data_IF_144972583557
#
_entry.id   IF_144972583557
#
_cell.length_a   1.000
_cell.length_b   1.000
_cell.length_c   1.000
_cell.angle_alpha   90.00
_cell.angle_beta   90.00
_cell.angle_gamma   90.00
#
_symmetry.space_group_name_H-M   'P 1'
#
loop_
_entity.id
_entity.type
_entity.pdbx_description
1 polymer ?
#
# COMPACT_ATOMS: atom_id res chain seq x y z
N UNK A 1 47.45 -20.80 40.54
CA UNK A 1 45.92 -20.41 41.27
C UNK A 1 45.09 -21.55 40.85
N UNK A 2 43.90 -21.64 41.43
CA UNK A 2 42.60 -22.65 41.18
C UNK A 2 41.53 -21.57 40.66
N UNK A 3 40.90 -21.90 39.06
CA UNK A 3 39.65 -21.32 39.31
C UNK A 3 38.92 -22.02 38.35
N UNK A 4 37.58 -22.69 39.03
CA UNK A 4 37.30 -23.45 38.93
C UNK A 4 36.43 -23.38 37.36
N UNK A 5 35.58 -25.04 37.03
CA UNK A 5 34.72 -25.41 35.95
C UNK A 5 33.27 -25.22 36.88
N UNK A 6 32.18 -25.29 36.13
CA UNK A 6 30.85 -25.88 36.13
C UNK A 6 29.92 -25.09 35.25
N UNK A 7 28.82 -25.82 34.91
CA UNK A 7 28.86 -25.82 32.96
C UNK A 7 27.46 -25.22 32.52
N UNK A 8 27.08 -25.03 31.17
CA UNK A 8 25.80 -25.94 30.51
C UNK A 8 24.58 -25.15 30.74
N UNK A 9 24.56 -23.94 29.81
CA UNK A 9 22.92 -23.72 29.87
C UNK A 9 22.73 -24.13 28.29
N UNK A 10 21.86 -25.13 27.60
CA UNK A 10 21.25 -25.52 26.38
C UNK A 10 19.94 -24.81 26.41
N UNK A 11 19.94 -23.58 25.35
CA UNK A 11 18.48 -23.22 25.09
C UNK A 11 18.29 -23.52 23.61
N UNK A 12 17.09 -24.04 22.78
CA UNK A 12 16.90 -24.84 21.77
C UNK A 12 15.87 -23.62 21.31
N UNK A 13 15.42 -23.42 19.89
CA UNK A 13 14.04 -23.73 19.18
C UNK A 13 13.86 -22.30 19.92
N UNK A 14 12.91 -21.05 18.58
CA UNK A 14 12.23 -21.46 17.57
C UNK A 14 12.24 -20.23 16.66
N UNK A 15 12.37 -20.11 15.46
CA UNK A 15 12.29 -19.87 14.34
C UNK A 15 10.47 -19.58 14.80
N UNK A 16 9.76 -18.46 15.16
CA UNK A 16 8.73 -18.88 15.31
C UNK A 16 7.54 -17.72 13.37
N UNK A 17 7.43 -18.16 12.32
CA UNK A 17 7.09 -17.68 11.56
C UNK A 17 5.76 -17.15 11.85
N UNK A 18 5.97 -15.74 11.80
CA UNK A 18 3.99 -14.99 12.40
C UNK A 18 3.01 -15.70 10.90
N UNK A 19 2.42 -16.17 10.73
CA UNK A 19 1.50 -16.31 10.17
C UNK A 19 0.72 -15.20 10.70
N UNK A 20 0.53 -14.07 10.08
CA UNK A 20 -1.06 -13.44 10.00
C UNK A 20 -2.17 -14.39 9.58
N UNK A 21 -2.77 -14.71 10.54
CA UNK A 21 -3.93 -15.53 10.10
C UNK A 21 -5.36 -14.21 10.17
N UNK A 22 -5.49 -13.80 8.52
CA UNK A 22 -6.67 -12.40 9.05
C UNK A 22 -7.65 -13.17 8.08
N UNK A 23 -8.65 -13.75 8.92
CA UNK A 23 -9.63 -14.91 8.59
C UNK A 23 -10.53 -15.83 9.28
N UNK A 24 -10.24 -15.69 10.42
CA UNK A 24 -10.91 -16.94 10.94
C UNK A 24 -12.40 -16.20 11.94
N UNK A 25 -13.43 -16.02 11.83
CA UNK A 25 -14.39 -15.57 12.74
C UNK A 25 -14.95 -16.66 13.53
N UNK A 26 -14.80 -17.79 13.44
CA UNK A 26 -15.75 -19.04 14.20
C UNK A 26 -15.55 -18.50 16.58
N UNK A 27 -16.41 -19.52 16.55
CA UNK A 27 -16.68 -19.29 18.09
C UNK A 27 -15.24 -19.31 18.71
N UNK A 28 -14.92 -18.40 19.71
CA UNK A 28 -13.45 -18.45 20.34
C UNK A 28 -12.37 -17.24 19.68
N UNK A 29 -12.91 -16.36 18.11
CA UNK A 29 -11.80 -15.31 18.24
C UNK A 29 -12.32 -14.36 18.88
N UNK A 30 -10.83 -14.20 19.91
CA UNK A 30 -10.33 -13.11 20.81
C UNK A 30 -9.96 -11.84 19.53
N UNK A 31 -10.74 -12.41 18.52
CA UNK A 31 -10.12 -11.00 17.05
C UNK A 31 -11.45 -9.33 17.56
N UNK A 32 -9.90 -8.69 18.51
CA UNK A 32 -10.81 -7.45 18.65
C UNK A 32 -10.51 -6.67 17.58
N UNK A 33 -11.69 -6.10 16.87
CA UNK A 33 -12.28 -5.06 15.35
C UNK A 33 -10.34 -4.91 15.61
N UNK A 34 -9.44 -5.05 14.85
CA UNK A 34 -8.54 -4.00 14.02
C UNK A 34 -9.25 -2.78 14.16
N UNK A 35 -9.05 -1.93 14.78
CA UNK A 35 -9.48 -0.37 14.45
C UNK A 35 -8.83 0.38 13.37
N UNK A 36 -9.88 -0.38 12.15
CA UNK A 36 -9.75 0.26 10.94
C UNK A 36 -9.12 1.18 10.52
N UNK A 37 -7.81 1.65 10.12
CA UNK A 37 -6.95 2.59 10.27
C UNK A 37 -8.05 3.15 8.88
N UNK A 38 -8.00 4.57 9.40
CA UNK A 38 -8.81 5.39 8.31
C UNK A 38 -8.35 4.93 7.00
N UNK A 39 -8.63 4.34 6.17
CA UNK A 39 -8.66 4.15 4.54
C UNK A 39 -7.98 5.78 3.76
N UNK A 40 -6.92 5.60 3.49
CA UNK A 40 -6.85 7.27 2.35
C UNK A 40 -7.67 6.76 1.39
N UNK A 41 -8.85 7.37 1.18
CA UNK A 41 -9.45 7.24 0.09
C UNK A 41 -9.93 8.94 -1.34
N UNK A 42 -9.17 9.56 -0.80
CA UNK A 42 -9.38 10.74 -1.68
C UNK A 42 -7.51 11.31 -1.96
N UNK A 43 -7.40 12.20 -2.88
CA UNK A 43 -6.35 12.37 -3.48
C UNK A 43 -5.86 13.88 -2.40
N UNK A 44 -6.93 14.28 -2.07
CA UNK A 44 -6.96 15.69 -0.96
C UNK A 44 -6.24 15.32 0.04
N UNK A 45 -6.49 14.20 0.95
CA UNK A 45 -6.12 13.13 2.26
C UNK A 45 -4.68 12.71 1.58
N UNK A 46 -4.16 12.23 0.21
CA UNK A 46 -3.13 11.50 0.15
C UNK A 46 -1.84 12.45 0.34
N UNK A 47 -2.05 13.79 -0.48
CA UNK A 47 -1.17 14.99 -0.33
C UNK A 47 -0.69 15.44 1.51
N UNK A 48 -1.58 15.06 1.84
CA UNK A 48 -1.34 14.98 3.16
C UNK A 48 -1.33 13.97 4.04
N UNK A 49 -0.88 12.88 3.44
CA UNK A 49 -0.65 11.28 4.66
C UNK A 49 0.54 11.55 4.58
N UNK A 50 1.10 10.76 5.73
CA UNK A 50 2.68 10.59 5.67
C UNK A 50 3.35 9.37 4.67
N UNK A 51 4.71 9.33 4.49
CA UNK A 51 5.39 8.27 3.39
C UNK A 51 5.06 6.75 4.14
N UNK A 52 5.03 6.26 2.78
CA UNK A 52 4.19 4.45 3.14
C UNK A 52 2.91 4.45 3.57
N UNK A 53 1.84 5.69 3.53
CA UNK A 53 1.01 5.36 3.73
C UNK A 53 -0.23 4.89 2.78
N UNK A 54 -0.63 3.39 2.94
CA UNK A 54 -1.57 2.91 1.88
C UNK A 54 -3.18 3.43 1.84
N UNK A 55 -3.23 3.80 0.41
CA UNK A 55 -3.93 4.42 -0.21
C UNK A 55 -4.90 3.40 -1.19
N UNK A 56 -6.35 4.21 -1.48
CA UNK A 56 -7.35 3.18 -2.45
C UNK A 56 -7.84 4.51 -2.73
N UNK A 57 -7.48 4.94 -4.12
CA UNK A 57 -8.16 6.20 -4.84
C UNK A 57 -9.19 5.82 -5.95
N UNK A 58 -10.17 6.44 -5.94
CA UNK A 58 -11.18 6.32 -7.48
C UNK A 58 -11.23 7.19 -8.30
N UNK A 59 -11.04 7.54 -9.11
CA UNK A 59 -10.42 8.58 -9.69
C UNK A 59 -10.45 8.29 -11.81
N UNK A 60 -9.96 8.92 -12.27
CA UNK A 60 -9.33 9.04 -13.72
C UNK A 60 -7.86 9.32 -14.10
N UNK A 61 -7.18 8.50 -15.00
CA UNK A 61 -6.08 9.09 -15.64
C UNK A 61 -6.01 10.14 -16.62
N UNK A 62 -5.71 11.50 -16.55
CA UNK A 62 -6.07 12.31 -17.28
C UNK A 62 -4.88 12.34 -17.88
N UNK A 63 -3.68 12.33 -18.08
CA UNK A 63 -2.86 12.73 -18.99
C UNK A 63 -1.10 11.64 -18.46
N UNK A 64 -0.76 11.10 -19.56
CA UNK A 64 0.82 10.72 -19.24
C UNK A 64 1.93 11.55 -18.91
N UNK A 65 2.43 11.81 -18.27
CA UNK A 65 3.40 13.14 -17.86
C UNK A 65 4.65 12.35 -18.52
N UNK A 66 5.31 11.21 -18.63
CA UNK A 66 6.07 10.77 -19.15
C UNK A 66 7.06 9.45 -18.24
N UNK A 67 7.42 8.69 -19.07
CA UNK A 67 7.68 7.39 -18.21
C UNK A 67 6.37 6.51 -17.71
N UNK A 68 6.70 6.24 -16.70
CA UNK A 68 5.47 5.60 -15.76
C UNK A 68 4.94 6.28 -15.24
N UNK A 69 5.22 7.65 -15.39
CA UNK A 69 4.26 8.73 -15.06
C UNK A 69 3.23 9.34 -15.44
N UNK A 70 1.68 9.24 -14.33
CA UNK A 70 1.04 10.02 -14.89
C UNK A 70 0.31 10.80 -14.27
N UNK A 71 -1.29 11.67 -15.14
CA UNK A 71 -1.68 12.67 -13.87
C UNK A 71 -2.99 11.73 -13.50
N UNK A 72 -3.32 11.55 -11.92
CA UNK A 72 -4.78 11.21 -11.60
C UNK A 72 -5.27 12.35 -10.95
N UNK A 73 -6.95 12.00 -11.51
CA UNK A 73 -7.14 12.85 -10.65
C UNK A 73 -8.91 12.50 -10.11
N UNK A 74 -9.46 12.79 -9.18
CA UNK A 74 -10.64 12.73 -8.05
C UNK A 74 -11.38 13.78 -7.97
N UNK A 75 -12.11 14.19 -7.35
CA UNK A 75 -13.13 15.31 -6.98
C UNK A 75 -12.83 16.29 -6.31
N UNK A 76 -11.37 15.47 -5.54
CA UNK A 76 -10.90 16.11 -4.90
C UNK A 76 -9.85 17.39 -5.08
N UNK A 77 -9.41 16.61 -6.12
CA UNK A 77 -7.96 17.37 -6.85
C UNK A 77 -7.12 16.15 -8.15
N UNK A 78 -6.04 16.66 -8.23
CA UNK A 78 -5.03 16.21 -8.94
C UNK A 78 -3.98 15.62 -8.23
N UNK A 79 -3.34 14.42 -8.38
CA UNK A 79 -1.95 13.80 -8.28
C UNK A 79 -1.00 12.96 -9.13
N UNK A 80 0.23 13.12 -9.25
CA UNK A 80 1.21 12.21 -10.00
C UNK A 80 1.03 10.73 -9.31
N UNK A 81 0.93 10.15 -10.39
CA UNK A 81 0.80 8.27 -9.72
C UNK A 81 2.17 8.10 -11.02
N UNK A 82 2.74 6.68 -10.27
CA UNK A 82 3.47 6.04 -11.18
C UNK A 82 3.19 4.72 -10.93
N UNK A 83 2.75 4.38 -12.44
CA UNK A 83 2.18 3.12 -12.46
C UNK A 83 3.10 2.33 -13.43
N UNK A 84 3.95 1.59 -12.98
CA UNK A 84 4.45 0.12 -13.91
C UNK A 84 3.68 -0.50 -14.72
N UNK A 85 4.37 -0.93 -15.61
CA UNK A 85 3.30 -1.66 -17.05
C UNK A 85 3.14 -2.96 -16.63
N UNK A 86 3.29 -3.21 -15.59
CA UNK A 86 2.88 -4.58 -15.96
C UNK A 86 1.34 -4.40 -14.31
N UNK A 87 1.64 -3.35 -13.95
CA UNK A 87 0.30 -2.93 -13.09
C UNK A 87 -0.66 -2.69 -13.85
N UNK A 88 -0.61 -1.79 -14.98
CA UNK A 88 -2.44 -2.14 -16.31
C UNK A 88 -2.93 -3.58 -16.36
N UNK A 89 -4.45 -3.24 -16.19
CA UNK A 89 -5.17 -4.68 -16.52
C UNK A 89 -4.90 -5.25 -17.78
N UNK A 90 -4.29 -5.92 -17.89
CA UNK A 90 -4.41 -6.66 -19.14
C UNK A 90 -5.60 -6.79 -19.88
N UNK A 91 -5.25 -6.28 -21.28
CA UNK A 91 -6.58 -6.50 -22.18
C UNK A 91 -7.48 -5.26 -22.10
N UNK A 92 -7.34 -4.08 -21.08
CA UNK A 92 -8.33 -3.34 -20.83
C UNK A 92 -7.23 -1.33 -21.32
N UNK A 93 -8.27 -1.08 -22.50
CA UNK A 93 -7.79 0.61 -22.68
C UNK A 93 -8.38 1.14 -21.65
N UNK A 94 -6.83 1.93 -20.89
CA UNK A 94 -7.41 2.88 -19.81
C UNK A 94 -7.61 4.55 -20.42
N UNK A 95 -8.39 5.15 -20.72
CA UNK A 95 -8.38 6.32 -21.31
C UNK A 95 -8.93 8.02 -20.01
N UNK A 96 -8.53 8.73 -20.65
CA UNK A 96 -9.49 9.86 -19.51
C UNK A 96 -10.90 9.89 -19.49
N UNK A 97 -11.87 8.92 -20.40
CA UNK A 97 -12.92 8.70 -19.67
C UNK A 97 -13.35 6.89 -19.35
N UNK A 98 -11.92 6.77 -18.69
CA UNK A 98 -12.23 5.09 -17.89
C UNK A 98 -11.98 5.65 -16.62
N UNK A 99 -13.00 5.11 -15.96
CA UNK A 99 -13.17 5.56 -14.08
C UNK A 99 -12.14 4.47 -13.63
N UNK A 100 -11.37 4.41 -12.83
CA UNK A 100 -10.25 3.67 -12.01
C UNK A 100 -10.28 3.56 -10.55
N UNK A 101 -9.95 2.45 -9.96
CA UNK A 101 -9.27 2.34 -8.68
C UNK A 101 -8.13 2.22 -8.64
N UNK A 102 -7.43 2.92 -7.86
CA UNK A 102 -5.75 2.44 -7.65
C UNK A 102 -5.47 2.23 -6.41
N UNK A 103 -4.64 1.22 -6.23
CA UNK A 103 -4.16 0.65 -4.89
C UNK A 103 -3.08 1.39 -4.81
N UNK A 104 -2.47 1.37 -3.95
CA UNK A 104 -0.88 1.54 -3.51
C UNK A 104 -0.32 2.23 -2.35
N UNK A 105 0.87 3.04 -2.79
CA UNK A 105 1.12 4.06 -0.71
C UNK A 105 1.74 5.37 -1.32
N UNK A 106 1.72 5.97 -0.69
CA UNK A 106 2.23 7.41 -0.93
C UNK A 106 3.58 7.48 -1.12
N UNK A 107 4.54 8.13 -1.62
CA UNK A 107 5.91 8.43 -1.74
C UNK A 107 6.45 9.85 -1.77
N UNK A 108 6.73 10.22 -0.16
CA UNK A 108 7.24 11.32 -0.35
C UNK A 108 8.74 11.65 -0.39
N UNK A 109 9.07 12.74 -1.37
CA UNK A 109 10.33 12.87 -1.74
C UNK A 109 11.25 14.16 -1.40
N UNK A 110 12.61 14.02 -0.85
CA UNK A 110 13.34 15.54 -0.62
C UNK A 110 12.91 16.59 -1.58
N UNK A 111 12.64 16.30 -3.20
CA UNK A 111 12.94 17.39 -4.07
C UNK A 111 11.95 17.34 -5.07
N UNK A 112 11.18 16.28 -4.92
CA UNK A 112 10.26 16.56 -5.96
C UNK A 112 8.68 16.10 -4.55
N UNK A 113 7.65 16.66 -5.52
CA UNK A 113 6.03 16.41 -5.07
C UNK A 113 5.67 15.35 -4.85
N UNK A 114 5.20 14.80 -3.69
CA UNK A 114 4.44 13.56 -3.04
C UNK A 114 3.76 13.31 -4.26
N UNK A 115 3.89 11.89 -4.77
CA UNK A 115 3.31 11.12 -5.38
C UNK A 115 2.46 9.95 -4.97
N UNK A 116 1.68 8.95 -5.65
CA UNK A 116 1.39 7.57 -5.44
C UNK A 116 2.37 6.50 -5.68
N UNK A 117 2.84 5.38 -5.63
CA UNK A 117 3.48 4.56 -6.02
C UNK A 117 2.55 3.67 -6.60
N UNK A 118 1.85 3.19 -7.56
CA UNK A 118 0.58 2.44 -7.74
C UNK A 118 1.06 0.71 -7.84
N UNK A 119 0.65 -0.25 -6.85
CA UNK A 119 0.60 -1.94 -7.09
C UNK A 119 -0.54 -2.11 -7.70
N UNK A 120 -1.60 -1.27 -8.08
CA UNK A 120 -2.50 -2.02 -9.08
C UNK A 120 -3.78 -1.10 -9.50
N UNK A 121 -4.09 -1.10 -10.43
CA UNK A 121 -5.02 -0.61 -11.15
C UNK A 121 -5.86 -1.21 -11.79
N UNK A 122 -7.54 -1.20 -11.41
CA UNK A 122 -8.57 -1.97 -11.47
C UNK A 122 -9.40 -0.60 -12.52
N UNK A 123 -10.19 -1.40 -13.32
CA UNK A 123 -11.31 -0.53 -14.34
C UNK A 123 -12.15 -0.67 -13.51
N UNK A 124 -13.25 0.49 -13.31
CA UNK A 124 -14.50 0.60 -12.85
C UNK A 124 -15.55 0.47 -14.06
N UNK A 125 -16.63 -0.47 -13.72
CA UNK A 125 -17.71 -0.41 -14.68
C UNK A 125 -18.96 0.31 -14.61
#
# INVERSE_FOLDING_TARGET
MKLTHLPLIAAAGLFSTITLAAGYTGPGSDAKPAAAAAQVTTVKRAQSAHDDTPVVLEGVITKRIGGEHYEFKDATGSIEVEIDNDDWPAGAAVSENTKVRLTGEVDHHKLKATDIDVDRVEVLQ
#
